data_IF_114550310788
#
_entry.id   IF_114550310788
#
_cell.length_a   1.000
_cell.length_b   1.000
_cell.length_c   1.000
_cell.angle_alpha   90.00
_cell.angle_beta   90.00
_cell.angle_gamma   90.00
#
_symmetry.space_group_name_H-M   'P 1'
#
loop_
_entity.id
_entity.type
_entity.pdbx_description
1 polymer ?
#
# COMPACT_ATOMS: atom_id res chain seq x y z
N UNK A 1 -16.60 -4.04 -21.28
CA UNK A 1 -15.10 -5.11 -20.40
C UNK A 1 -16.29 -6.02 -19.65
N UNK A 2 -15.78 -5.21 -18.13
CA UNK A 2 -16.25 -5.72 -17.08
C UNK A 2 -17.42 -6.82 -16.87
N UNK A 3 -18.21 -6.46 -17.54
CA UNK A 3 -19.28 -7.38 -17.83
C UNK A 3 -19.59 -8.56 -18.44
N UNK A 4 -19.07 -7.92 -19.31
CA UNK A 4 -18.30 -9.50 -19.88
C UNK A 4 -17.32 -10.33 -19.61
N UNK A 5 -16.22 -9.90 -19.28
CA UNK A 5 -15.48 -10.66 -18.63
C UNK A 5 -15.31 -11.81 -17.52
N UNK A 6 -16.37 -10.64 -16.60
CA UNK A 6 -16.94 -11.22 -15.41
C UNK A 6 -15.22 -11.87 -14.38
N UNK A 7 -14.87 -10.73 -14.64
CA UNK A 7 -13.61 -10.88 -13.61
C UNK A 7 -13.30 -11.63 -12.20
N UNK A 8 -12.98 -12.65 -11.29
CA UNK A 8 -12.88 -12.39 -10.02
C UNK A 8 -11.87 -11.30 -9.53
N UNK A 9 -10.93 -11.18 -9.96
CA UNK A 9 -10.07 -9.95 -9.38
C UNK A 9 -9.56 -9.03 -10.32
N UNK A 10 -9.99 -7.76 -9.76
CA UNK A 10 -9.76 -6.82 -10.58
C UNK A 10 -8.16 -5.79 -10.00
N UNK A 11 -7.31 -5.97 -10.89
CA UNK A 11 -5.57 -5.02 -10.09
C UNK A 11 -6.28 -4.27 -10.88
N UNK A 12 -5.71 -2.90 -9.57
CA UNK A 12 -5.69 -1.57 -10.29
C UNK A 12 -4.62 -1.25 -9.65
N UNK A 13 -3.61 -0.01 -10.50
CA UNK A 13 -2.38 0.61 -10.22
C UNK A 13 -2.59 1.82 -9.64
N UNK A 14 -1.91 2.06 -8.41
CA UNK A 14 -2.18 2.80 -7.60
C UNK A 14 -1.79 4.57 -8.33
N UNK A 15 -1.87 5.45 -7.96
CA UNK A 15 -1.50 6.92 -8.22
C UNK A 15 -0.80 7.62 -7.25
N UNK A 16 0.00 8.37 -7.64
CA UNK A 16 0.72 9.08 -6.21
C UNK A 16 0.68 8.67 -4.66
N UNK A 17 0.26 9.62 -4.18
CA UNK A 17 -0.46 8.89 -2.75
C UNK A 17 -1.55 10.02 -2.17
N UNK A 18 -2.56 9.83 -1.05
CA UNK A 18 -3.60 10.24 -0.53
C UNK A 18 -3.15 11.94 -0.46
N UNK A 19 -2.01 12.18 0.12
CA UNK A 19 -1.87 12.78 0.90
C UNK A 19 -0.42 13.71 0.52
N UNK A 20 0.28 13.26 -0.65
CA UNK A 20 1.12 14.05 -1.53
C UNK A 20 0.56 15.38 -2.24
N UNK A 21 0.95 16.67 -2.06
CA UNK A 21 0.64 18.16 -2.25
C UNK A 21 0.75 18.38 -3.26
N UNK A 22 1.49 17.69 -4.14
CA UNK A 22 1.63 18.05 -5.18
C UNK A 22 0.60 17.77 -6.69
N UNK A 23 0.39 16.42 -6.04
CA UNK A 23 -0.78 15.72 -7.08
C UNK A 23 -0.89 14.51 -5.94
N UNK A 24 -2.45 15.23 -5.14
CA UNK A 24 -2.79 13.72 -4.17
C UNK A 24 -3.57 13.02 -5.00
N UNK A 25 -3.94 11.49 -4.92
CA UNK A 25 -4.72 11.01 -5.73
C UNK A 25 -4.49 9.48 -5.15
N UNK A 26 -5.82 8.33 -5.72
CA UNK A 26 -6.08 7.06 -5.03
C UNK A 26 -7.33 7.13 -4.54
N UNK A 27 -7.98 8.62 -3.57
CA UNK A 27 -9.28 8.17 -3.16
C UNK A 27 -10.56 8.29 -4.11
N UNK A 28 -10.15 8.99 -5.86
CA UNK A 28 -10.96 8.61 -6.35
C UNK A 28 -10.97 6.96 -7.13
N UNK A 29 -9.79 6.06 -6.76
CA UNK A 29 -10.08 4.21 -7.17
C UNK A 29 -10.86 3.82 -6.34
N UNK A 30 -10.63 4.54 -4.67
CA UNK A 30 -11.54 4.15 -3.39
C UNK A 30 -13.11 4.19 -3.45
N UNK A 31 -13.19 5.34 -3.74
CA UNK A 31 -14.38 6.11 -3.60
C UNK A 31 -15.54 6.12 -4.68
N UNK A 32 -15.06 6.06 -5.93
CA UNK A 32 -15.57 5.98 -7.65
C UNK A 32 -15.35 4.65 -8.30
N UNK A 33 -13.91 4.39 -8.09
CA UNK A 33 -13.56 2.86 -8.55
C UNK A 33 -14.02 1.69 -8.00
N UNK A 34 -14.45 2.08 -6.45
CA UNK A 34 -15.39 1.49 -5.41
C UNK A 34 -14.07 -0.01 -5.33
N UNK A 35 -13.09 0.28 -5.48
CA UNK A 35 -11.69 -0.37 -4.60
C UNK A 35 -12.17 -1.05 -3.43
N UNK A 36 -12.10 -2.29 -3.50
CA UNK A 36 -12.83 -2.82 -1.78
C UNK A 36 -11.43 -3.50 -0.98
N UNK A 37 -10.33 -3.43 -0.95
CA UNK A 37 -9.29 -3.83 -0.51
C UNK A 37 -8.02 -3.00 -1.12
N UNK A 38 -7.20 -2.61 -0.86
CA UNK A 38 -5.40 -1.54 -0.86
C UNK A 38 -4.48 -2.16 -0.40
N UNK A 39 -3.21 -2.50 -1.21
CA UNK A 39 -2.00 -3.00 -1.27
C UNK A 39 -1.57 -1.66 -1.20
N UNK A 40 -1.25 -1.06 0.60
CA UNK A 40 -0.12 -0.09 0.07
C UNK A 40 1.33 -0.30 0.31
N UNK A 41 2.12 0.23 -0.65
CA UNK A 41 3.49 0.51 -0.65
C UNK A 41 4.04 1.82 -0.24
N UNK A 42 5.21 1.79 0.73
CA UNK A 42 5.52 2.49 1.25
C UNK A 42 6.72 2.56 1.64
N UNK A 43 7.75 3.65 1.68
CA UNK A 43 8.96 3.88 1.32
C UNK A 43 9.68 4.21 2.91
N UNK A 44 10.39 3.16 3.41
CA UNK A 44 10.54 3.71 5.25
C UNK A 44 11.96 4.13 4.93
N UNK A 45 12.36 4.41 3.78
CA UNK A 45 13.83 5.30 4.36
C UNK A 45 14.09 6.93 3.58
N UNK A 46 12.76 6.71 3.57
CA UNK A 46 12.44 8.18 2.86
C UNK A 46 11.38 9.38 3.44
N UNK A 47 12.32 10.35 3.74
CA UNK A 47 11.59 11.50 4.58
C UNK A 47 10.75 12.12 3.85
N UNK A 48 11.01 12.88 2.91
CA UNK A 48 9.98 13.86 2.42
C UNK A 48 9.29 13.22 1.08
N UNK A 49 8.60 13.78 0.32
CA UNK A 49 7.66 14.04 -0.86
C UNK A 49 8.95 13.48 -1.64
N UNK A 50 8.70 12.94 -3.12
CA UNK A 50 9.74 13.34 -4.52
C UNK A 50 9.47 14.68 -5.06
N UNK A 51 10.74 15.52 -5.14
CA UNK A 51 10.27 16.89 -5.69
C UNK A 51 10.08 18.20 -4.85
N UNK A 52 10.09 17.77 -3.79
CA UNK A 52 9.48 18.33 -2.49
C UNK A 52 9.86 18.56 -1.14
N UNK A 53 11.29 18.24 -1.23
CA UNK A 53 12.33 17.89 -0.16
C UNK A 53 12.61 19.46 0.19
N UNK A 54 12.75 20.37 -0.44
CA UNK A 54 12.61 21.88 -0.37
C UNK A 54 11.82 22.30 0.78
N UNK A 55 10.72 21.78 0.93
CA UNK A 55 9.52 22.33 2.11
C UNK A 55 9.48 21.40 2.83
N UNK A 56 10.25 20.50 2.45
CA UNK A 56 10.23 19.33 3.79
C UNK A 56 8.60 18.41 3.95
N UNK A 57 8.06 18.44 3.16
CA UNK A 57 6.81 17.39 3.42
C UNK A 57 7.20 16.29 3.83
N UNK A 58 6.97 15.85 4.84
CA UNK A 58 7.42 14.27 5.45
C UNK A 58 6.14 13.14 4.58
N UNK A 59 6.67 12.25 3.91
CA UNK A 59 6.48 11.05 3.85
C UNK A 59 5.26 10.78 5.61
N UNK A 60 3.94 10.08 5.44
CA UNK A 60 3.22 10.14 6.55
C UNK A 60 3.59 8.97 7.44
N UNK A 61 3.50 8.94 8.50
CA UNK A 61 3.65 6.96 9.62
C UNK A 61 2.76 6.02 8.60
N UNK A 62 2.92 4.94 8.56
CA UNK A 62 2.42 4.04 7.69
C UNK A 62 0.95 3.92 8.57
N UNK A 63 0.48 3.85 9.60
CA UNK A 63 -0.06 3.71 10.41
C UNK A 63 -1.01 4.77 10.13
N UNK A 64 -0.95 6.10 10.00
CA UNK A 64 -1.94 7.15 9.71
C UNK A 64 -2.58 7.13 8.10
N UNK A 65 -1.56 6.56 7.02
CA UNK A 65 -1.84 6.14 5.83
C UNK A 65 -2.98 5.15 5.91
N UNK A 66 -2.66 4.18 6.92
CA UNK A 66 -3.80 2.65 6.78
C UNK A 66 -5.13 3.37 7.43
N UNK A 67 -5.57 4.12 8.13
CA UNK A 67 -6.49 4.48 9.01
C UNK A 67 -6.80 5.78 8.00
N UNK A 68 -6.15 6.53 7.19
CA UNK A 68 -6.70 7.47 6.23
C UNK A 68 -7.42 6.96 4.93
N UNK A 69 -6.56 6.16 4.20
CA UNK A 69 -7.31 4.71 3.52
C UNK A 69 -8.71 3.74 3.89
N UNK A 70 -9.10 3.68 5.16
CA UNK A 70 -10.27 3.24 5.66
C UNK A 70 -10.99 4.13 6.39
N UNK A 71 -11.32 5.47 6.16
CA UNK A 71 -11.66 6.21 6.95
C UNK A 71 -12.04 6.45 5.15
N UNK A 72 -12.08 6.58 3.96
CA UNK A 72 -12.40 6.65 2.53
C UNK A 72 -13.23 4.76 2.85
N UNK A 73 -13.19 4.00 3.47
CA UNK A 73 -14.21 2.81 3.09
C UNK A 73 -13.59 1.49 2.29
N UNK A 74 -11.96 1.75 2.13
CA UNK A 74 -11.47 0.79 1.77
C UNK A 74 -10.39 -0.46 2.96
N UNK A 75 -10.47 -1.65 2.80
CA UNK A 75 -9.16 -2.13 3.90
C UNK A 75 -7.88 -1.94 3.17
N UNK A 76 -7.13 -2.22 3.89
CA UNK A 76 -5.84 -2.41 3.64
C UNK A 76 -5.15 -3.69 3.97
N UNK A 77 -4.80 -4.15 2.85
CA UNK A 77 -5.16 -5.91 2.53
C UNK A 77 -3.69 -6.47 2.50
N UNK A 78 -2.59 -5.39 2.87
CA UNK A 78 -1.27 -5.71 2.49
C UNK A 78 -0.68 -4.53 2.22
N UNK A 79 0.82 -5.10 2.74
CA UNK A 79 1.62 -3.67 3.16
C UNK A 79 3.09 -4.15 1.97
N UNK A 80 3.37 -3.33 1.21
CA UNK A 80 4.81 -3.65 0.48
C UNK A 80 5.77 -2.44 0.42
N UNK A 81 6.80 -3.39 1.22
CA UNK A 81 7.73 -2.29 1.65
C UNK A 81 8.89 -1.82 0.53
N UNK A 82 8.79 -0.06 0.15
CA UNK A 82 10.33 0.46 -1.01
C UNK A 82 11.04 0.23 0.26
N UNK A 83 12.46 -0.59 -0.31
CA UNK A 83 13.88 -0.56 0.47
C UNK A 83 14.44 0.84 -0.28
N UNK A 84 14.38 1.94 -0.56
CA UNK A 84 14.67 2.81 -0.72
C UNK A 84 15.55 3.36 0.23
N UNK A 85 16.81 3.40 0.04
CA UNK A 85 17.09 4.67 1.69
C UNK A 85 17.18 3.67 3.25
N UNK A 86 16.54 2.75 3.28
CA UNK A 86 16.66 1.29 4.16
C UNK A 86 17.65 0.41 4.21
N UNK A 87 18.32 0.03 5.46
CA UNK A 87 19.00 -1.69 5.16
C UNK A 87 17.48 -2.53 5.39
N UNK A 88 18.11 -3.78 4.90
CA UNK A 88 17.33 -4.77 4.67
C UNK A 88 17.15 -5.42 6.55
N UNK A 89 18.21 -5.14 7.16
CA UNK A 89 17.70 -5.50 8.48
C UNK A 89 16.71 -4.73 9.17
N UNK A 90 16.81 -3.22 9.09
CA UNK A 90 15.56 -2.46 9.35
C UNK A 90 14.22 -2.78 9.00
N UNK A 91 14.13 -2.70 7.37
CA UNK A 91 12.96 -3.52 6.66
C UNK A 91 12.80 -4.94 7.15
N UNK A 92 13.58 -5.72 7.65
CA UNK A 92 13.16 -6.94 7.88
C UNK A 92 12.40 -6.82 9.75
N UNK A 93 13.21 -5.97 10.55
CA UNK A 93 12.85 -5.79 11.72
C UNK A 93 10.83 -4.86 11.56
N UNK A 94 10.99 -3.95 11.07
CA UNK A 94 9.99 -3.11 10.61
C UNK A 94 8.84 -4.35 10.35
N UNK A 95 8.90 -5.20 8.86
CA UNK A 95 8.37 -6.23 8.60
C UNK A 95 7.56 -7.10 9.42
N UNK A 96 8.96 -7.63 10.98
CA UNK A 96 7.93 -8.51 11.95
C UNK A 96 6.86 -7.47 12.58
N UNK A 97 7.07 -6.46 12.58
CA UNK A 97 6.41 -6.01 13.74
C UNK A 97 5.25 -5.37 12.91
N UNK A 98 4.86 -4.80 11.83
CA UNK A 98 4.01 -4.13 11.25
C UNK A 98 2.85 -5.66 11.14
N UNK A 99 3.41 -6.82 10.53
CA UNK A 99 2.79 -8.00 10.33
C UNK A 99 1.72 -8.05 11.75
N UNK A 100 2.59 -8.62 13.11
CA UNK A 100 1.91 -8.99 13.90
C UNK A 100 1.41 -7.50 14.19
N UNK A 101 1.22 -6.19 14.07
CA UNK A 101 0.68 -5.45 14.80
C UNK A 101 -0.87 -5.58 13.86
N UNK A 102 -0.77 -5.37 12.54
CA UNK A 102 -2.07 -4.99 11.40
C UNK A 102 -2.53 -6.61 11.02
N UNK A 103 -1.72 -8.07 11.13
CA UNK A 103 -2.41 -9.11 10.99
C UNK A 103 -2.70 -9.33 9.60
N UNK A 104 -1.98 -8.42 8.66
CA UNK A 104 -1.77 -8.58 7.12
C UNK A 104 -0.32 -8.84 6.75
N UNK A 105 -0.10 -9.58 5.88
CA UNK A 105 1.23 -9.82 5.11
C UNK A 105 2.02 -8.15 5.07
N UNK A 106 3.23 -8.10 5.15
CA UNK A 106 4.02 -7.17 4.84
C UNK A 106 5.10 -7.93 4.23
N UNK A 107 5.71 -7.40 2.64
CA UNK A 107 6.81 -8.02 1.69
C UNK A 107 7.85 -7.09 1.72
N UNK A 108 8.80 -7.64 1.23
CA UNK A 108 9.49 -6.36 0.13
C UNK A 108 9.23 -6.57 -0.91
N UNK A 109 8.61 -6.43 -1.89
CA UNK A 109 8.01 -6.76 -3.33
C UNK A 109 9.26 -7.33 -4.54
N UNK A 110 10.58 -6.38 -4.06
CA UNK A 110 11.61 -6.60 -5.28
C UNK A 110 12.13 -7.80 -4.52
N UNK A 111 13.03 -7.94 -2.57
CA UNK A 111 13.59 -9.16 -2.75
C UNK A 111 12.52 -9.90 -2.48
N UNK A 112 11.45 -10.05 -2.16
CA UNK A 112 11.14 -11.64 -2.06
C UNK A 112 10.10 -12.11 -2.63
N UNK A 113 9.74 -11.00 -4.27
CA UNK A 113 8.14 -11.39 -5.10
C UNK A 113 6.94 -11.21 -4.11
N UNK A 114 6.24 -11.23 -4.91
CA UNK A 114 4.70 -11.15 -4.45
C UNK A 114 3.94 -12.44 -4.14
N UNK A 115 4.33 -13.45 -4.29
CA UNK A 115 3.74 -14.70 -4.08
C UNK A 115 2.80 -14.52 -2.60
N UNK A 116 3.58 -14.42 -1.44
CA UNK A 116 2.48 -14.08 0.01
C UNK A 116 1.45 -13.08 -0.23
N UNK A 117 1.23 -12.28 -0.80
CA UNK A 117 -0.08 -11.45 -1.61
C UNK A 117 -0.58 -12.30 -2.22
N UNK A 118 -0.12 -13.08 -3.32
CA UNK A 118 -1.27 -13.59 -4.30
C UNK A 118 -1.86 -14.88 -3.08
N UNK A 119 -1.29 -15.50 -2.69
CA UNK A 119 -1.79 -16.73 -1.99
C UNK A 119 -2.63 -15.53 -0.36
N UNK A 120 -2.59 -14.71 -0.16
CA UNK A 120 -3.41 -14.16 1.09
C UNK A 120 -5.05 -13.66 0.12
N UNK A 121 -4.52 -13.04 -1.33
CA UNK A 121 -5.90 -12.60 -1.52
C UNK A 121 -6.38 -13.78 -2.00
N UNK A 122 -6.57 -15.22 -2.87
CA UNK A 122 -6.88 -16.19 -2.99
C UNK A 122 -7.50 -16.86 -2.09
N UNK A 123 -6.86 -16.82 -0.40
CA UNK A 123 -7.35 -17.50 0.37
C UNK A 123 -8.22 -16.54 1.63
N UNK A 124 -8.38 -15.36 1.44
CA UNK A 124 -9.22 -14.40 2.00
C UNK A 124 -9.96 -13.92 1.46
N UNK A 125 -9.70 -13.19 0.56
CA UNK A 125 -10.40 -12.00 -0.45
C UNK A 125 -11.22 -12.64 -1.43
N UNK A 126 -10.75 -13.45 -1.80
CA UNK A 126 -11.68 -14.68 -2.98
C UNK A 126 -12.67 -15.34 -2.85
N UNK A 127 -12.53 -15.72 -1.45
CA UNK A 127 -13.67 -16.91 -1.38
C UNK A 127 -14.81 -16.54 -1.24
#
# INVERSE_FOLDING_TARGET
CVKNSKPELILVEGQSSLQNPSGPSGSEFILSGNATGVILVHPLGRKFFVDLEEFEYPIPELEDEVKLIESYGAKVIGIGLNEENASLEELREFQKITENNLNIPVILPLTDGVANFANYIKENILV
#
